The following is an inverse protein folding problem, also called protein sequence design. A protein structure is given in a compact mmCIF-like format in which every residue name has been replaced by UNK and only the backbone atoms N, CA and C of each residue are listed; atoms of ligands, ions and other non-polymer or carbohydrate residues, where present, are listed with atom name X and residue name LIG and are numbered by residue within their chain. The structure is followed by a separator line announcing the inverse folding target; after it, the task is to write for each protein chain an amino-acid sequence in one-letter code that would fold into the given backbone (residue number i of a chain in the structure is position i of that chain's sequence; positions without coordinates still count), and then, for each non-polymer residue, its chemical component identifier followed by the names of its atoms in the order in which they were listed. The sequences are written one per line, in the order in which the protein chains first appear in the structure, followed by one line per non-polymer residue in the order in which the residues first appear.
data_IF_622633826051
#
_entry.id   IF_622633826051
#
_cell.length_a   1.000
_cell.length_b   1.000
_cell.length_c   1.000
_cell.angle_alpha   90.00
_cell.angle_beta   90.00
_cell.angle_gamma   90.00
#
_symmetry.space_group_name_H-M   'P 1'
#
loop_
_entity.id
_entity.type
_entity.pdbx_description
1 polymer ?
#
# COMPACT_ATOMS: atom_id res chain seq x y z
N UNK A 1 25.72 1.70 21.74
CA UNK A 1 24.73 2.65 22.04
C UNK A 1 24.20 2.75 20.66
N UNK A 2 22.63 2.98 20.75
CA UNK A 2 21.91 3.06 19.66
C UNK A 2 21.58 4.76 19.91
N UNK A 3 20.85 4.82 18.60
CA UNK A 3 20.04 6.14 18.44
C UNK A 3 19.34 6.37 16.99
N UNK A 4 18.32 7.33 17.75
CA UNK A 4 17.05 7.29 16.84
C UNK A 4 16.60 8.35 16.41
N UNK A 5 16.16 9.14 14.84
CA UNK A 5 15.74 10.36 14.97
C UNK A 5 14.63 10.14 14.42
N UNK A 6 13.12 11.31 15.15
CA UNK A 6 12.23 11.04 14.17
C UNK A 6 11.48 9.91 14.12
N UNK A 7 11.77 8.90 14.99
CA UNK A 7 11.30 7.39 14.95
C UNK A 7 11.99 6.71 13.82
N UNK A 8 12.93 6.67 13.28
CA UNK A 8 14.10 6.11 12.08
C UNK A 8 14.52 4.87 12.91
N UNK A 9 14.75 3.97 11.95
CA UNK A 9 15.70 2.63 12.56
C UNK A 9 16.36 3.22 13.27
N UNK A 10 17.31 2.74 15.15
CA UNK A 10 18.10 2.70 15.54
C UNK A 10 19.43 2.07 14.98
N UNK A 11 20.31 3.05 15.18
CA UNK A 11 21.87 3.29 14.64
C UNK A 11 22.97 3.23 15.42
N UNK A 12 23.70 3.06 15.17
CA UNK A 12 24.85 3.24 16.43
C UNK A 12 25.75 4.40 16.08
N UNK A 13 25.23 5.02 14.95
CA UNK A 13 26.19 6.66 14.83
C UNK A 13 24.92 7.72 14.52
N UNK A 14 25.53 8.70 14.30
CA UNK A 14 24.74 10.01 13.86
C UNK A 14 25.14 11.06 13.63
N UNK A 15 24.67 11.74 12.69
CA UNK A 15 24.97 12.03 11.68
C UNK A 15 25.58 13.91 12.17
N UNK A 16 25.38 13.98 13.60
CA UNK A 16 26.21 15.30 13.61
C UNK A 16 25.12 16.28 14.12
N UNK A 17 23.81 16.07 13.77
CA UNK A 17 22.85 17.33 13.28
C UNK A 17 21.91 16.69 15.37
N UNK A 18 21.31 18.14 15.48
CA UNK A 18 20.32 18.05 16.97
C UNK A 18 19.07 17.00 16.48
N UNK A 19 18.49 16.22 17.78
CA UNK A 19 17.23 16.01 18.04
C UNK A 19 17.21 14.13 18.01
N UNK A 20 18.50 14.03 18.14
CA UNK A 20 18.96 12.01 18.22
C UNK A 20 18.54 12.08 19.92
N UNK A 21 18.16 11.09 19.94
CA UNK A 21 17.38 10.44 21.35
C UNK A 21 17.86 8.95 21.52
N UNK A 22 18.15 8.47 22.54
CA UNK A 22 19.01 7.52 22.48
C UNK A 22 17.74 6.48 22.48
N UNK A 23 18.11 5.01 21.46
CA UNK A 23 17.43 3.96 21.85
C UNK A 23 18.05 2.74 21.92
N UNK A 24 16.83 1.95 23.03
CA UNK A 24 17.60 0.30 23.16
C UNK A 24 18.39 0.25 21.76
N UNK A 25 19.52 -1.00 22.27
CA UNK A 25 19.73 -2.16 21.40
C UNK A 25 18.63 -3.02 20.83
N UNK A 26 18.58 -3.13 19.52
CA UNK A 26 17.96 -4.65 18.86
C UNK A 26 18.21 -5.92 19.70
N UNK A 27 17.61 -6.74 20.18
CA UNK A 27 17.35 -8.18 20.54
C UNK A 27 18.17 -9.14 19.66
N UNK A 28 18.92 -9.27 20.37
CA UNK A 28 20.41 -10.75 19.49
C UNK A 28 19.77 -11.87 19.46
N UNK A 29 18.63 -11.98 19.98
CA UNK A 29 18.13 -13.72 19.67
C UNK A 29 16.69 -13.69 19.06
N UNK A 30 16.97 -13.71 17.73
CA UNK A 30 15.19 -13.71 16.60
C UNK A 30 14.83 -15.00 16.71
N UNK A 31 14.05 -15.49 17.00
CA UNK A 31 13.83 -16.93 16.91
C UNK A 31 13.47 -17.46 15.30
N UNK A 32 13.69 -18.17 14.98
CA UNK A 32 13.66 -19.07 13.96
C UNK A 32 12.13 -18.35 13.17
N UNK A 33 12.22 -18.27 12.25
CA UNK A 33 10.94 -17.90 10.82
C UNK A 33 10.14 -16.46 11.70
N UNK A 34 10.85 -15.88 12.59
CA UNK A 34 10.11 -14.33 13.19
C UNK A 34 11.01 -12.68 12.20
N UNK A 35 10.37 -12.42 12.52
CA UNK A 35 10.71 -10.92 11.94
C UNK A 35 11.64 -9.70 13.28
N UNK A 36 12.10 -9.05 12.83
CA UNK A 36 12.74 -8.33 14.01
C UNK A 36 12.31 -6.66 13.18
N UNK A 37 11.56 -5.88 13.80
CA UNK A 37 11.31 -4.67 13.29
C UNK A 37 11.02 -3.15 14.29
N UNK A 38 11.24 -1.86 13.82
CA UNK A 38 11.09 -0.48 14.61
C UNK A 38 10.03 -0.27 14.09
N UNK A 39 8.87 -0.51 15.29
CA UNK A 39 7.54 0.35 15.51
C UNK A 39 7.33 0.84 16.66
N UNK A 40 6.66 1.76 16.16
CA UNK A 40 6.37 2.98 17.84
C UNK A 40 6.96 2.90 18.62
N UNK A 41 8.47 3.34 18.04
CA UNK A 41 9.34 3.11 19.38
C UNK A 41 9.85 2.10 20.03
N UNK A 42 9.57 0.74 19.93
CA UNK A 42 9.82 -0.21 20.41
C UNK A 42 10.27 -1.19 19.27
N UNK A 43 11.41 -2.04 19.86
CA UNK A 43 12.08 -3.72 18.94
C UNK A 43 11.08 -4.35 19.07
N UNK A 44 9.84 -4.88 18.07
CA UNK A 44 9.00 -5.94 18.09
C UNK A 44 9.60 -7.23 17.31
N UNK A 45 9.74 -8.11 17.62
CA UNK A 45 9.64 -9.47 16.98
C UNK A 45 8.49 -10.02 16.82
N UNK A 46 8.16 -10.33 15.46
CA UNK A 46 6.83 -10.89 14.94
C UNK A 46 6.91 -12.19 14.06
N UNK A 47 5.49 -12.59 13.56
CA UNK A 47 5.42 -13.06 12.14
C UNK A 47 5.48 -12.47 11.15
N UNK A 48 6.21 -13.10 10.20
CA UNK A 48 6.35 -12.51 8.54
C UNK A 48 5.26 -11.72 8.31
N UNK A 49 4.80 -10.52 7.91
CA UNK A 49 3.35 -10.13 7.42
C UNK A 49 3.32 -11.31 6.10
N UNK A 50 2.02 -11.26 6.22
CA UNK A 50 1.13 -12.57 5.55
C UNK A 50 1.23 -11.74 4.17
N UNK A 51 1.15 -12.51 2.93
CA UNK A 51 0.61 -12.19 1.82
C UNK A 51 -0.64 -11.25 1.63
N UNK A 52 -0.69 -10.09 1.20
CA UNK A 52 -2.00 -9.07 0.71
C UNK A 52 -2.53 -10.25 -0.19
N UNK A 53 -4.15 -9.75 -0.15
CA UNK A 53 -5.14 -10.47 -1.43
C UNK A 53 -5.89 -9.29 -2.13
N UNK A 54 -6.39 -9.82 -3.31
CA UNK A 54 -7.13 -9.11 -3.82
C UNK A 54 -8.09 -8.09 -2.56
N UNK A 55 -8.16 -6.69 -3.18
CA UNK A 55 -9.17 -6.55 -2.13
C UNK A 55 -8.64 -6.46 -0.24
N UNK A 56 -7.81 -6.82 -0.16
CA UNK A 56 -7.76 -6.85 1.54
C UNK A 56 -6.26 -6.87 1.44
N UNK A 57 -5.41 -6.49 2.66
CA UNK A 57 -4.10 -5.96 3.13
C UNK A 57 -4.31 -6.30 4.39
N UNK A 58 -3.35 -6.86 5.39
CA UNK A 58 -2.56 -7.09 6.33
C UNK A 58 -2.30 -6.07 7.52
N UNK A 59 -2.85 -5.77 8.23
CA UNK A 59 -2.40 -4.63 8.86
C UNK A 59 -1.79 -5.15 10.69
N UNK A 60 -0.86 -4.36 11.19
CA UNK A 60 -0.17 -4.90 12.49
C UNK A 60 -1.09 -4.20 13.24
N UNK A 61 -1.28 -4.72 14.04
CA UNK A 61 -2.14 -4.41 15.25
C UNK A 61 -1.19 -4.43 16.09
N UNK A 62 -0.64 -3.14 16.87
CA UNK A 62 0.73 -2.88 17.71
C UNK A 62 -0.01 -3.56 19.35
N UNK A 63 -1.15 -3.12 19.82
CA UNK A 63 -2.18 -3.51 20.98
C UNK A 63 -2.35 -5.17 21.31
N UNK A 64 -2.49 -5.98 20.26
CA UNK A 64 -2.90 -7.05 19.97
C UNK A 64 -1.29 -8.25 19.35
N UNK A 65 -0.08 -7.16 19.17
CA UNK A 65 1.26 -7.72 18.50
C UNK A 65 0.56 -8.89 17.52
N UNK A 66 -0.79 -8.65 16.58
CA UNK A 66 -0.68 -10.06 15.63
C UNK A 66 -1.23 -8.66 14.49
N UNK A 67 -1.25 -9.68 13.43
CA UNK A 67 -1.55 -9.28 12.01
C UNK A 67 -3.06 -9.28 11.93
N UNK A 68 -3.93 -8.33 11.23
CA UNK A 68 -4.82 -8.23 11.30
C UNK A 68 -5.48 -8.23 9.43
N UNK A 69 -6.03 -8.59 9.51
CA UNK A 69 -6.87 -8.44 7.62
C UNK A 69 -7.81 -7.33 7.77
N UNK A 70 -7.71 -6.30 7.13
CA UNK A 70 -8.13 -5.10 6.68
C UNK A 70 -8.97 -5.41 5.23
N UNK A 71 -10.12 -4.88 4.94
CA UNK A 71 -10.41 -4.32 3.42
C UNK A 71 -9.33 -3.61 2.98
N UNK A 72 -9.26 -3.17 1.85
CA UNK A 72 -9.12 -1.72 1.22
C UNK A 72 -10.60 -1.26 0.98
N UNK A 73 -10.72 0.05 1.82
CA UNK A 73 -12.33 0.68 1.96
C UNK A 73 -12.67 1.11 0.67
N UNK A 74 -13.91 0.50 -0.27
CA UNK A 74 -14.58 0.58 -0.91
C UNK A 74 -14.45 1.82 -1.36
N UNK A 75 -12.99 2.75 -2.50
CA UNK A 75 -13.08 3.37 -3.30
C UNK A 75 -13.80 2.96 -4.19
N UNK A 76 -15.39 3.58 -4.65
CA UNK A 76 -16.16 3.95 -4.92
C UNK A 76 -15.48 4.63 -6.32
N UNK A 77 -14.67 4.02 -7.67
CA UNK A 77 -14.40 4.32 -8.63
C UNK A 77 -15.92 5.16 -9.22
N UNK A 78 -16.30 5.92 -9.08
CA UNK A 78 -17.34 6.66 -9.90
C UNK A 78 -16.46 6.41 -11.27
N UNK A 79 -17.24 5.66 -12.10
CA UNK A 79 -16.83 5.96 -13.42
C UNK A 79 -17.46 7.18 -13.94
N UNK A 80 -16.54 8.40 -14.28
CA UNK A 80 -16.78 9.33 -15.01
C UNK A 80 -17.04 8.99 -16.23
N UNK A 81 -18.10 9.29 -16.44
CA UNK A 81 -18.91 8.67 -17.71
C UNK A 81 -17.68 10.06 -18.37
N UNK A 82 -16.82 9.80 -19.26
CA UNK A 82 -16.07 10.62 -20.22
C UNK A 82 -17.17 10.93 -21.38
N UNK A 83 -17.25 12.19 -21.57
CA UNK A 83 -18.10 12.27 -22.63
C UNK A 83 -17.79 12.03 -24.39
N UNK A 84 -18.77 11.40 -24.56
CA UNK A 84 -17.61 10.50 -26.14
C UNK A 84 -16.87 11.63 -26.85
N UNK A 85 -16.24 11.73 -27.45
CA UNK A 85 -15.40 12.73 -28.23
C UNK A 85 -15.92 12.45 -29.40
N UNK A 86 -15.64 13.54 -30.60
CA UNK A 86 -16.15 13.94 -31.52
C UNK A 86 -14.55 12.45 -32.44
N UNK A 87 -13.91 12.61 -32.16
CA UNK A 87 -13.10 11.41 -32.31
C UNK A 87 -13.37 9.93 -32.30
N UNK A 88 -13.92 9.76 -31.37
CA UNK A 88 -14.76 8.45 -31.15
C UNK A 88 -15.19 7.74 -32.07
N UNK A 89 -16.28 8.74 -32.44
CA UNK A 89 -17.35 8.66 -33.92
C UNK A 89 -16.38 8.18 -35.06
N UNK A 90 -15.25 9.22 -34.79
CA UNK A 90 -14.71 8.94 -36.57
C UNK A 90 -13.81 7.63 -36.72
N UNK A 91 -13.59 6.86 -35.83
CA UNK A 91 -13.36 5.32 -36.01
C UNK A 91 -14.63 4.39 -36.65
N UNK A 92 -15.80 4.75 -36.69
CA UNK A 92 -16.68 3.95 -37.77
C UNK A 92 -15.98 4.32 -39.22
N UNK A 93 -15.30 3.17 -39.31
CA UNK A 93 -15.17 2.80 -40.71
C UNK A 93 -16.39 2.57 -41.79
N UNK A 94 -16.36 2.49 -42.79
CA UNK A 94 -17.54 2.82 -43.74
C UNK A 94 -17.88 1.18 -43.62
N UNK A 95 -17.51 0.35 -43.87
CA UNK A 95 -17.55 -1.25 -43.78
C UNK A 95 -18.63 -1.63 -42.25
N UNK A 96 -18.66 -0.53 -41.07
CA UNK A 96 -20.10 -0.44 -39.92
C UNK A 96 -21.10 0.45 -40.22
N UNK A 97 -20.91 1.16 -40.97
CA UNK A 97 -21.60 1.97 -41.09
C UNK A 97 -22.58 1.47 -42.91
N UNK A 98 -21.84 0.50 -43.59
CA UNK A 98 -22.72 -0.46 -44.42
C UNK A 98 -23.69 -1.30 -43.93
N UNK A 99 -23.60 -1.65 -42.89
CA UNK A 99 -24.29 -2.50 -41.85
C UNK A 99 -25.84 -2.15 -41.03
N UNK A 100 -25.97 -0.64 -40.94
CA UNK A 100 -26.68 0.56 -40.63
C UNK A 100 -28.45 -0.17 -41.47
N UNK A 101 -29.23 -1.41 -41.02
CA UNK A 101 -30.34 -0.95 -41.43
C UNK A 101 -30.82 0.06 -41.34
N UNK A 102 -32.29 0.73 -42.38
CA UNK A 102 -33.17 1.51 -42.43
C UNK A 102 -34.01 1.75 -41.14
N UNK A 103 -33.92 0.80 -40.12
CA UNK A 103 -34.69 0.78 -38.86
C UNK A 103 -33.12 0.96 -37.20
N UNK A 104 -32.18 1.43 -37.67
CA UNK A 104 -31.45 1.94 -37.34
C UNK A 104 -30.50 3.10 -36.99
N UNK A 105 -31.53 3.90 -38.62
CA UNK A 105 -31.01 5.40 -38.83
C UNK A 105 -32.01 6.68 -38.85
N UNK A 106 -33.18 6.08 -38.20
CA UNK A 106 -34.37 7.46 -37.84
C UNK A 106 -34.98 7.02 -36.73
#
# INVERSE_FOLDING_TARGET
MYWTKNGSIPQQETDGTEGWQQAPAPPTEIPEGKELVWLNWEWIIRDPKPQDRAGYQWNWQHDTRSWVEGSWGTVETVEVIQPLTTIDVTVFSSSQVANLTTSQVI
#
